data_IF_817443215592
#
_entry.id   IF_817443215592
#
_cell.length_a   1.000
_cell.length_b   1.000
_cell.length_c   1.000
_cell.angle_alpha   90.00
_cell.angle_beta   90.00
_cell.angle_gamma   90.00
#
_symmetry.space_group_name_H-M   'P 1'
#
loop_
_entity.id
_entity.type
_entity.pdbx_description
1 polymer ?
#
# COMPACT_ATOMS: atom_id res chain seq x y z
N UNK A 1 -8.34 -1.67 20.87
CA UNK A 1 -9.52 -2.38 19.84
C UNK A 1 -10.56 -1.28 19.86
N UNK A 2 -10.83 -0.97 18.70
CA UNK A 2 -11.51 -0.13 18.21
C UNK A 2 -12.56 0.66 18.62
N UNK A 3 -13.67 -0.43 19.92
CA UNK A 3 -15.15 0.06 20.47
C UNK A 3 -16.37 -0.41 19.15
N UNK A 4 -16.19 -0.19 17.96
CA UNK A 4 -16.65 -0.29 16.98
C UNK A 4 -17.24 -1.49 16.50
N UNK A 5 -18.08 -1.99 15.19
CA UNK A 5 -18.20 -3.09 14.85
C UNK A 5 -17.77 -3.00 13.01
N UNK A 6 -17.70 -3.51 12.08
CA UNK A 6 -17.60 -3.54 11.16
C UNK A 6 -18.09 -2.22 10.35
N UNK A 7 -19.44 -2.49 10.39
CA UNK A 7 -20.78 -1.50 9.75
C UNK A 7 -19.91 -0.36 10.14
N UNK A 8 -20.13 0.56 11.21
CA UNK A 8 -20.29 1.28 11.93
C UNK A 8 -18.44 1.97 11.21
N UNK A 9 -17.34 1.40 11.19
CA UNK A 9 -16.12 1.70 10.70
C UNK A 9 -16.35 1.93 8.86
N UNK A 10 -16.43 0.64 8.14
CA UNK A 10 -16.71 0.62 7.15
C UNK A 10 -17.55 1.91 6.44
N UNK A 11 -18.50 2.30 7.55
CA UNK A 11 -19.53 3.51 7.07
C UNK A 11 -18.64 4.95 7.38
N UNK A 12 -18.10 4.44 8.42
CA UNK A 12 -17.17 6.55 8.27
C UNK A 12 -15.85 6.52 8.08
N UNK A 13 -15.09 5.39 7.16
CA UNK A 13 -14.44 5.73 6.28
C UNK A 13 -14.77 5.87 4.85
N UNK A 14 -15.90 5.55 4.35
CA UNK A 14 -16.72 5.78 3.33
C UNK A 14 -17.07 7.43 3.49
N UNK A 15 -17.86 7.74 4.19
CA UNK A 15 -18.33 9.14 4.50
C UNK A 15 -17.09 10.26 4.49
N UNK A 16 -15.74 10.31 5.11
CA UNK A 16 -15.14 10.32 5.65
C UNK A 16 -13.81 10.63 4.22
N UNK A 17 -13.29 9.73 3.60
CA UNK A 17 -12.74 9.50 2.81
C UNK A 17 -13.17 9.24 1.34
N UNK A 18 -14.38 9.30 0.95
CA UNK A 18 -15.64 8.96 -0.33
C UNK A 18 -14.42 7.53 -0.99
N UNK A 19 -13.86 6.70 -0.15
CA UNK A 19 -13.18 5.29 -0.36
C UNK A 19 -13.56 4.47 0.18
N UNK A 20 -13.75 3.10 -0.21
CA UNK A 20 -13.90 1.54 0.62
C UNK A 20 -12.93 1.45 1.78
N UNK A 21 -13.21 0.78 2.67
CA UNK A 21 -12.62 0.49 3.65
C UNK A 21 -11.29 -0.35 3.18
N UNK A 22 -11.50 -1.20 2.28
CA UNK A 22 -10.15 -1.63 1.07
C UNK A 22 -9.52 -0.71 0.50
N UNK A 23 -9.52 0.12 0.18
CA UNK A 23 -9.04 0.66 -0.68
C UNK A 23 -8.12 2.03 0.27
N UNK A 24 -8.68 2.27 1.24
CA UNK A 24 -7.84 3.20 1.99
C UNK A 24 -7.13 2.13 2.35
N UNK A 25 -6.97 0.76 3.24
CA UNK A 25 -6.25 -0.18 3.40
C UNK A 25 -4.89 -0.21 2.63
N UNK A 26 -5.41 -0.68 1.34
CA UNK A 26 -4.53 -0.58 0.05
C UNK A 26 -3.69 0.87 0.11
N UNK A 27 -4.10 1.88 0.49
CA UNK A 27 -3.16 3.22 0.04
C UNK A 27 -2.40 3.21 1.45
N UNK A 28 -2.62 2.93 2.44
CA UNK A 28 -1.96 3.14 3.61
C UNK A 28 -0.72 2.12 3.58
N UNK A 29 -0.75 0.78 2.83
CA UNK A 29 0.03 -0.09 2.44
C UNK A 29 1.15 0.38 1.19
N UNK A 30 0.42 1.02 0.12
CA UNK A 30 1.41 1.09 -0.40
C UNK A 30 2.15 2.65 -0.49
N UNK A 31 1.73 3.50 0.86
CA UNK A 31 2.46 4.55 1.19
C UNK A 31 3.78 3.60 2.21
N UNK A 32 2.96 2.87 3.37
CA UNK A 32 4.57 2.21 3.72
C UNK A 32 5.46 1.41 2.50
N UNK A 33 4.69 1.21 1.52
CA UNK A 33 5.86 0.24 0.58
C UNK A 33 6.98 1.47 0.12
N UNK A 34 6.41 2.06 -0.26
CA UNK A 34 7.20 3.56 -0.72
C UNK A 34 8.55 3.94 0.48
N UNK A 35 7.93 4.14 1.61
CA UNK A 35 9.25 4.26 2.44
C UNK A 35 9.69 2.94 2.40
N UNK A 36 9.78 1.76 2.53
CA UNK A 36 10.71 0.76 2.55
C UNK A 36 11.23 1.08 1.01
N UNK A 37 11.26 1.21 0.07
CA UNK A 37 11.55 1.59 -0.92
C UNK A 37 12.59 2.21 -1.31
N UNK A 38 12.27 3.84 -0.15
CA UNK A 38 13.52 4.70 -0.07
C UNK A 38 14.04 4.17 1.06
N UNK A 39 14.04 3.96 1.84
CA UNK A 39 14.50 3.60 3.39
C UNK A 39 15.89 2.51 3.16
N UNK A 40 15.60 1.56 2.54
CA UNK A 40 16.47 0.38 1.84
C UNK A 40 16.53 -0.17 1.13
N UNK A 41 17.46 0.37 0.10
CA UNK A 41 17.21 -0.26 -1.50
C UNK A 41 18.09 -1.84 -2.08
N UNK A 42 18.35 -2.62 -1.09
CA UNK A 42 18.85 -3.85 -0.76
C UNK A 42 17.37 -4.65 -0.72
N UNK A 43 16.15 -4.17 0.01
CA UNK A 43 15.34 -5.28 0.10
C UNK A 43 14.86 -5.81 -1.47
N UNK A 44 14.32 -6.56 -1.75
CA UNK A 44 13.48 -7.17 -2.74
C UNK A 44 12.63 -6.92 -2.84
N UNK A 45 11.64 -6.60 -4.40
CA UNK A 45 10.03 -6.09 -4.26
C UNK A 45 10.05 -7.13 -3.53
N UNK A 46 10.00 -8.50 -3.76
CA UNK A 46 9.23 -9.76 -2.94
C UNK A 46 9.34 -9.20 -1.17
N UNK A 47 10.16 -9.08 -0.52
CA UNK A 47 10.39 -8.77 1.09
C UNK A 47 9.35 -7.71 1.49
N UNK A 48 9.40 -6.38 0.58
CA UNK A 48 8.17 -4.93 0.70
C UNK A 48 7.47 -5.61 0.26
N UNK A 49 6.75 -6.29 -0.80
CA UNK A 49 5.67 -6.54 -0.44
C UNK A 49 5.02 -8.05 0.67
N UNK A 50 5.75 -8.47 1.03
CA UNK A 50 5.58 -9.23 2.32
C UNK A 50 5.14 -8.07 3.53
N UNK A 51 6.27 -7.34 3.48
CA UNK A 51 6.83 -6.47 4.64
C UNK A 51 5.64 -5.78 4.58
N UNK A 52 4.98 -5.07 3.93
CA UNK A 52 3.75 -4.13 3.55
C UNK A 52 2.52 -5.09 3.39
N UNK A 53 2.22 -6.19 3.62
CA UNK A 53 0.91 -7.54 4.42
C UNK A 53 0.53 -7.78 3.19
N UNK A 54 0.94 -7.67 1.69
CA UNK A 54 0.64 -8.71 0.94
C UNK A 54 1.06 -9.71 0.55
N UNK A 55 0.24 -10.64 0.47
CA UNK A 55 0.02 -12.21 0.28
C UNK A 55 0.63 -12.42 -1.05
N UNK A 56 0.89 -11.43 -2.45
CA UNK A 56 1.82 -12.40 -3.52
C UNK A 56 1.51 -11.02 -4.28
N UNK A 57 3.59 -11.03 -4.56
CA UNK A 57 3.88 -10.18 -5.07
C UNK A 57 3.70 -9.53 -6.54
N UNK A 58 3.04 -9.98 -7.10
CA UNK A 58 2.06 -9.84 -8.33
C UNK A 58 0.88 -9.05 -8.54
N UNK A 59 0.18 -9.48 -6.92
CA UNK A 59 -1.01 -8.60 -6.33
C UNK A 59 -0.87 -7.31 -6.00
N UNK A 60 0.44 -7.23 -5.46
CA UNK A 60 1.31 -6.00 -5.07
C UNK A 60 1.60 -5.23 -6.23
N UNK A 61 2.63 -5.36 -6.84
CA UNK A 61 3.05 -4.58 -8.07
C UNK A 61 2.02 -4.01 -9.27
N UNK A 62 0.44 -4.62 -8.73
CA UNK A 62 -0.88 -4.44 -10.09
C UNK A 62 -1.11 -2.96 -8.84
N UNK A 63 -1.47 -3.24 -7.99
CA UNK A 63 -2.40 -2.26 -6.88
C UNK A 63 -0.87 -1.14 -6.79
N UNK A 64 0.46 -1.09 -6.38
CA UNK A 64 1.46 0.13 -6.24
C UNK A 64 1.29 0.52 -7.54
N UNK A 65 1.28 0.09 -8.67
CA UNK A 65 1.03 0.61 -10.03
C UNK A 65 -0.61 1.14 -10.37
N UNK A 66 -1.11 1.16 -10.13
CA UNK A 66 -2.85 1.62 -9.95
C UNK A 66 -2.33 2.91 -9.19
N UNK A 67 -2.43 2.84 -7.90
CA UNK A 67 -1.92 3.77 -6.56
C UNK A 67 -0.74 4.88 -6.91
N UNK A 68 0.58 4.81 -7.54
CA UNK A 68 1.16 5.06 -7.93
C UNK A 68 2.13 5.51 -9.67
N UNK A 69 0.94 5.36 -10.40
CA UNK A 69 1.46 5.44 -11.38
C UNK A 69 2.28 4.27 -12.23
N UNK A 70 3.12 3.98 -11.68
CA UNK A 70 4.45 3.17 -11.95
C UNK A 70 4.78 1.90 -10.72
N UNK A 71 5.53 0.70 -11.83
CA UNK A 71 6.13 0.01 -10.71
C UNK A 71 6.93 0.29 -9.94
N UNK A 72 6.63 -0.97 -9.16
CA UNK A 72 7.38 -0.59 -7.76
C UNK A 72 9.25 -0.03 -7.66
N UNK A 73 9.52 -1.12 -8.87
CA UNK A 73 11.76 -0.84 -9.59
C UNK A 73 11.66 0.39 -10.16
N UNK A 74 10.64 0.43 -10.89
CA UNK A 74 10.76 1.88 -11.91
C UNK A 74 10.47 3.06 -10.66
N UNK A 75 9.52 3.24 -9.65
CA UNK A 75 9.69 3.86 -8.54
C UNK A 75 10.53 4.43 -7.80
N UNK A 76 11.80 3.18 -7.27
CA UNK A 76 13.22 3.02 -6.88
C UNK A 76 13.79 3.38 -7.18
N UNK A 77 13.60 3.70 -8.37
CA UNK A 77 14.74 4.41 -9.31
C UNK A 77 14.92 6.13 -9.68
N UNK A 78 13.60 5.98 -9.74
CA UNK A 78 13.38 7.59 -9.66
C UNK A 78 13.31 8.64 -8.27
N UNK A 79 13.50 7.78 -7.15
CA UNK A 79 13.35 8.74 -5.90
C UNK A 79 14.85 8.27 -5.35
N UNK A 80 15.73 7.35 -5.92
CA UNK A 80 16.92 6.98 -5.55
C UNK A 80 18.22 7.85 -6.12
N UNK A 81 17.42 9.04 -7.06
CA UNK A 81 18.03 10.23 -6.88
C UNK A 81 18.00 11.60 -6.34
#
# INVERSE_FOLDING_TARGET
VLHTNRTYLSGYIKTTYDMSFRDWIIGLRIEYAKRLLARYPRLTIADISEKSGFLSPSHFIRLFKENAGCTPVKWRKTEAE
#
